data_IF_119668559618
#
_entry.id   IF_119668559618
#
_cell.length_a   1.000
_cell.length_b   1.000
_cell.length_c   1.000
_cell.angle_alpha   90.00
_cell.angle_beta   90.00
_cell.angle_gamma   90.00
#
_symmetry.space_group_name_H-M   'P 1'
#
loop_
_entity.id
_entity.type
_entity.pdbx_description
1 polymer ?
#
# COMPACT_ATOMS: atom_id res chain seq x y z
N UNK A 1 16.43 21.86 -21.12
CA UNK A 1 16.13 21.82 -20.35
C UNK A 1 15.98 20.99 -19.80
N UNK A 2 15.96 20.18 -19.86
CA UNK A 2 15.69 19.91 -18.59
C UNK A 2 15.52 19.30 -17.57
N UNK A 3 15.39 19.08 -17.30
CA UNK A 3 14.89 19.15 -16.35
C UNK A 3 13.87 18.57 -16.11
N UNK A 4 13.35 17.79 -17.06
CA UNK A 4 12.20 16.64 -17.13
C UNK A 4 12.73 15.75 -16.62
N UNK A 5 13.68 15.31 -16.59
CA UNK A 5 14.27 13.99 -16.32
C UNK A 5 14.56 14.17 -14.65
N UNK A 6 14.96 15.14 -13.89
CA UNK A 6 15.05 15.23 -12.88
C UNK A 6 13.90 15.49 -11.87
N UNK A 7 12.38 16.06 -12.85
CA UNK A 7 11.37 16.10 -11.82
C UNK A 7 10.51 14.88 -12.27
N UNK A 8 11.12 13.57 -12.88
CA UNK A 8 10.70 12.61 -12.55
C UNK A 8 10.93 11.57 -12.17
N UNK A 9 12.54 11.90 -11.44
CA UNK A 9 13.31 11.15 -10.50
C UNK A 9 12.52 11.03 -8.94
N UNK A 10 11.96 10.04 -8.28
CA UNK A 10 11.52 10.15 -6.94
C UNK A 10 11.49 8.96 -6.10
N UNK A 11 11.72 9.14 -4.92
CA UNK A 11 12.06 7.87 -3.79
C UNK A 11 10.94 7.51 -4.08
N UNK A 12 11.43 6.29 -4.16
CA UNK A 12 10.19 5.06 -3.94
C UNK A 12 10.56 3.94 -2.97
N UNK A 13 9.93 3.21 -2.93
CA UNK A 13 10.20 2.04 -1.78
C UNK A 13 9.61 0.37 -2.29
N UNK A 14 10.51 -0.05 -2.80
CA UNK A 14 10.22 -1.62 -3.50
C UNK A 14 9.61 -2.45 -2.53
N UNK A 15 8.64 -3.46 -2.64
CA UNK A 15 8.29 -4.04 -1.64
C UNK A 15 8.01 -5.55 -2.16
N UNK A 16 7.86 -6.38 -1.67
CA UNK A 16 7.78 -8.05 -2.08
C UNK A 16 6.63 -8.46 -1.71
N UNK A 17 5.42 -9.00 -2.54
CA UNK A 17 4.21 -9.54 -2.48
C UNK A 17 4.54 -11.21 -3.10
N UNK A 18 4.74 -11.99 -2.44
CA UNK A 18 4.94 -13.32 -2.73
C UNK A 18 6.49 -13.05 -3.54
N UNK A 19 6.45 -13.84 -5.19
CA UNK A 19 7.33 -13.49 -5.60
C UNK A 19 7.32 -12.39 -6.36
N UNK A 20 6.51 -11.72 -6.72
CA UNK A 20 6.66 -10.34 -7.13
C UNK A 20 7.00 -9.25 -6.61
N UNK A 21 7.87 -8.19 -7.14
CA UNK A 21 8.02 -6.88 -6.52
C UNK A 21 7.11 -6.17 -7.14
N UNK A 22 6.91 -4.70 -6.41
CA UNK A 22 5.89 -3.59 -6.79
C UNK A 22 7.05 -2.73 -5.80
N UNK A 23 6.33 -1.70 -6.36
CA UNK A 23 6.52 -0.05 -5.85
C UNK A 23 5.47 1.28 -4.92
N UNK A 24 5.78 1.93 -4.15
CA UNK A 24 5.30 3.32 -3.69
C UNK A 24 5.94 3.80 -3.44
N UNK A 25 5.56 5.34 -3.66
CA UNK A 25 6.20 6.36 -3.68
C UNK A 25 6.26 6.44 -2.21
N UNK A 26 7.79 6.49 -1.81
CA UNK A 26 8.01 7.26 -0.45
C UNK A 26 7.81 7.68 0.42
N UNK A 27 6.96 9.30 -0.35
CA UNK A 27 6.53 10.27 0.40
C UNK A 27 4.59 9.65 1.01
N UNK A 28 4.27 8.34 0.57
CA UNK A 28 3.26 7.76 0.98
C UNK A 28 3.52 6.74 1.99
N UNK A 29 4.71 6.41 2.54
CA UNK A 29 5.27 5.27 4.14
C UNK A 29 5.83 5.92 5.18
N UNK A 30 4.64 5.41 6.03
CA UNK A 30 4.32 6.35 7.55
C UNK A 30 5.49 5.35 8.37
N UNK A 31 5.69 4.04 8.00
CA UNK A 31 6.70 3.42 8.66
C UNK A 31 6.12 1.74 8.38
N UNK A 32 7.47 1.09 8.60
CA UNK A 32 7.56 -0.06 8.46
C UNK A 32 7.67 -0.88 9.96
N UNK A 33 6.46 -1.82 9.88
CA UNK A 33 6.41 -2.67 11.32
C UNK A 33 6.49 -3.78 11.35
N UNK A 34 7.27 -4.83 12.47
CA UNK A 34 7.36 -6.00 12.45
C UNK A 34 5.88 -6.07 12.69
N UNK A 35 5.81 -7.63 12.14
CA UNK A 35 4.44 -8.50 12.59
C UNK A 35 3.82 -8.23 13.80
N UNK A 36 2.24 -7.96 13.76
CA UNK A 36 2.09 -7.48 14.75
C UNK A 36 0.55 -8.43 14.99
N UNK A 37 0.12 -7.85 16.38
CA UNK A 37 -1.33 -8.67 16.25
C UNK A 37 -2.33 -8.30 15.27
N UNK A 38 -2.84 -9.29 14.84
CA UNK A 38 -3.77 -8.43 14.38
C UNK A 38 -5.46 -8.65 14.56
N UNK A 39 -6.30 -7.83 15.19
CA UNK A 39 -7.50 -7.74 15.63
C UNK A 39 -8.40 -7.84 14.52
N UNK A 40 -8.91 -9.10 14.74
CA UNK A 40 -9.92 -8.89 13.81
C UNK A 40 -11.77 -8.74 14.04
N UNK A 41 -12.63 -8.71 13.79
CA UNK A 41 -14.10 -7.83 13.53
C UNK A 41 -15.19 -8.61 12.83
N UNK A 42 -16.32 -8.82 13.14
CA UNK A 42 -16.91 -9.20 12.88
C UNK A 42 -17.48 -8.54 11.15
N UNK A 43 -17.56 -7.71 11.14
CA UNK A 43 -18.05 -6.87 9.88
C UNK A 43 -16.56 -6.85 8.86
N UNK A 44 -15.94 -7.18 9.19
CA UNK A 44 -14.40 -6.94 8.23
C UNK A 44 -14.84 -7.36 6.43
N UNK A 45 -14.44 -6.62 5.54
CA UNK A 45 -14.56 -6.76 3.89
C UNK A 45 -13.80 -8.16 3.85
N UNK A 46 -13.76 -8.38 2.55
CA UNK A 46 -12.70 -8.99 2.17
C UNK A 46 -11.21 -8.38 1.87
N UNK A 47 -11.78 -7.22 1.66
CA UNK A 47 -9.90 -6.50 1.51
C UNK A 47 -9.69 -6.05 2.82
N UNK A 48 -10.37 -6.03 4.02
CA UNK A 48 -9.66 -5.59 5.29
C UNK A 48 -9.38 -6.97 6.15
N UNK A 49 -8.53 -7.08 6.65
CA UNK A 49 -8.26 -8.30 6.94
C UNK A 49 -8.47 -8.14 8.95
N UNK A 50 -8.49 -7.03 8.96
CA UNK A 50 -8.46 -6.95 10.41
C UNK A 50 -7.90 -5.69 10.63
N UNK A 51 -7.30 -5.10 12.14
CA UNK A 51 -6.55 -4.05 11.98
C UNK A 51 -5.59 -4.19 13.24
N UNK A 52 -4.61 -3.57 13.06
CA UNK A 52 -3.25 -3.13 13.84
C UNK A 52 -3.53 -2.21 14.51
N UNK A 53 -2.47 -1.75 16.12
CA UNK A 53 -2.61 -0.73 16.51
C UNK A 53 -1.06 -0.31 16.47
N UNK A 54 -1.60 1.30 15.99
CA UNK A 54 -0.03 2.03 15.94
C UNK A 54 -0.16 3.18 16.38
N UNK A 55 0.52 3.43 17.76
CA UNK A 55 0.66 4.98 18.11
C UNK A 55 -0.25 5.25 18.62
N UNK A 56 -1.39 4.72 19.14
CA UNK A 56 -2.99 5.20 19.75
C UNK A 56 -3.66 4.63 18.22
N UNK A 57 -3.37 4.65 17.28
CA UNK A 57 -4.58 4.75 16.22
C UNK A 57 -4.58 2.98 15.49
N UNK A 58 -5.82 3.17 15.39
CA UNK A 58 -6.67 1.75 14.82
C UNK A 58 -6.22 1.84 13.49
N UNK A 59 -5.08 0.78 12.23
CA UNK A 59 -4.41 0.70 11.36
C UNK A 59 -5.94 -0.04 10.59
N UNK A 60 -6.58 -0.04 9.65
CA UNK A 60 -7.22 -1.59 8.80
C UNK A 60 -5.84 -1.59 7.92
N UNK A 61 -6.10 -3.42 8.14
CA UNK A 61 -5.31 -3.94 7.39
C UNK A 61 -5.73 -4.76 5.79
N UNK A 62 -4.80 -4.42 4.96
CA UNK A 62 -5.27 -4.72 3.62
C UNK A 62 -4.86 -4.99 3.17
N UNK A 63 -4.93 -6.64 2.76
CA UNK A 63 -3.55 -7.62 2.26
C UNK A 63 -4.42 -7.31 0.96
N UNK A 64 -3.25 -6.63 -0.20
CA UNK A 64 -3.41 -6.56 -1.68
C UNK A 64 -2.84 -7.56 -2.54
N UNK A 65 -2.37 -8.63 -1.56
CA UNK A 65 -1.79 -9.86 -2.90
C UNK A 65 -2.45 -10.22 -3.67
N UNK A 66 -3.58 -11.06 -3.27
CA UNK A 66 -4.31 -11.55 -3.65
C UNK A 66 -4.96 -10.68 -4.98
N UNK A 67 -5.04 -9.50 -4.63
CA UNK A 67 -5.96 -8.55 -5.94
C UNK A 67 -4.76 -8.30 -7.16
N UNK A 68 -3.14 -8.18 -6.49
CA UNK A 68 -2.41 -8.22 -7.30
C UNK A 68 -1.83 -9.26 -8.13
N UNK A 69 -1.64 -10.19 -7.52
CA UNK A 69 -1.25 -11.78 -7.75
C UNK A 69 -1.58 -13.10 -7.75
N UNK A 70 -3.14 -12.68 -7.68
CA UNK A 70 -3.78 -13.61 -7.63
C UNK A 70 -3.58 -14.76 -6.27
N UNK A 71 -2.76 -14.50 -5.35
CA UNK A 71 -2.76 -15.61 -4.51
C UNK A 71 -2.35 -14.45 -3.22
N UNK A 72 -2.79 -15.48 -2.44
CA UNK A 72 -2.98 -14.52 -0.45
C UNK A 72 -1.43 -14.88 -0.30
N UNK A 73 -0.21 -13.52 0.66
CA UNK A 73 0.30 -13.99 1.04
C UNK A 73 0.69 -15.15 2.14
N UNK A 74 1.10 -16.24 2.04
CA UNK A 74 1.76 -17.18 3.07
C UNK A 74 2.06 -16.93 4.35
N UNK A 75 2.99 -15.71 3.84
CA UNK A 75 4.05 -15.49 5.03
C UNK A 75 4.15 -13.98 5.50
N UNK A 76 3.52 -12.77 6.34
CA UNK A 76 4.37 -11.93 6.45
C UNK A 76 5.21 -11.49 7.11
N UNK A 77 5.73 -10.51 6.71
CA UNK A 77 7.56 -10.44 7.12
C UNK A 77 7.47 -9.09 7.71
N UNK A 78 6.38 -8.07 7.30
CA UNK A 78 6.47 -6.61 7.99
C UNK A 78 4.95 -6.25 7.33
N UNK A 79 4.63 -5.17 8.50
CA UNK A 79 3.32 -4.57 7.81
C UNK A 79 3.91 -2.88 7.44
N UNK A 80 3.88 -2.58 6.37
CA UNK A 80 4.38 -1.52 5.58
C UNK A 80 3.13 -0.43 5.79
N UNK A 81 3.28 0.46 6.53
CA UNK A 81 1.64 1.37 7.10
C UNK A 81 2.20 2.66 6.05
N UNK A 82 1.05 2.60 5.89
CA UNK A 82 1.66 3.94 4.53
C UNK A 82 -0.35 5.01 4.71
N UNK A 83 -0.10 5.88 4.05
CA UNK A 83 -1.03 7.15 3.87
C UNK A 83 -1.28 7.40 2.85
N UNK A 84 -3.02 7.68 2.71
CA UNK A 84 -3.95 8.00 1.70
C UNK A 84 -4.33 9.34 2.05
N UNK A 85 -4.76 10.13 1.27
CA UNK A 85 -5.30 11.18 1.19
C UNK A 85 -6.72 11.00 0.59
N UNK A 86 -7.63 11.13 0.92
CA UNK A 86 -9.24 11.26 0.81
C UNK A 86 -10.20 12.15 1.01
N UNK A 87 -10.68 12.83 0.15
CA UNK A 87 -11.51 14.17 0.53
C UNK A 87 -10.71 14.66 1.75
N UNK A 88 -9.64 15.44 1.28
CA UNK A 88 -9.26 16.40 2.25
C UNK A 88 -8.64 15.88 3.81
N UNK A 89 -8.89 14.45 4.13
CA UNK A 89 -8.12 13.89 4.91
C UNK A 89 -6.98 12.91 4.93
N UNK A 90 -6.07 12.21 5.66
CA UNK A 90 -5.11 11.91 5.52
C UNK A 90 -5.78 10.18 6.60
N UNK A 91 -5.92 9.40 5.99
CA UNK A 91 -5.73 7.85 6.36
C UNK A 91 -4.51 7.14 6.32
N UNK A 92 -4.35 6.13 7.62
CA UNK A 92 -3.12 4.90 7.07
C UNK A 92 -4.11 3.61 6.93
N UNK A 93 -3.15 3.04 6.27
CA UNK A 93 -3.37 1.37 5.75
C UNK A 93 -2.07 0.88 5.75
N UNK A 94 -2.14 -0.29 6.80
CA UNK A 94 -1.03 -1.63 6.80
C UNK A 94 -1.09 -2.55 5.63
N UNK A 95 -0.16 -3.03 5.20
CA UNK A 95 -0.15 -3.32 4.29
C UNK A 95 1.01 -4.46 4.29
N UNK A 96 0.41 -5.75 4.40
CA UNK A 96 1.15 -6.66 4.73
C UNK A 96 1.95 -7.35 3.55
N UNK A 97 3.61 -7.02 3.66
CA UNK A 97 4.71 -7.83 2.73
C UNK A 97 5.39 -8.56 3.14
N UNK A 98 5.86 -9.41 2.20
CA UNK A 98 6.40 -11.03 2.61
C UNK A 98 7.64 -10.73 2.57
N UNK A 99 8.80 -9.94 2.35
CA UNK A 99 9.84 -9.37 2.01
C UNK A 99 10.25 -8.10 2.38
N UNK A 100 11.85 -8.49 2.56
CA UNK A 100 12.50 -6.98 2.69
C UNK A 100 12.08 -6.01 1.67
N UNK A 101 11.49 -4.50 2.35
CA UNK A 101 11.53 -3.36 1.33
C UNK A 101 13.28 -2.45 1.54
N UNK A 102 13.07 -2.13 0.08
CA UNK A 102 14.13 -1.59 -0.22
C UNK A 102 13.65 0.31 -1.20
N UNK A 103 14.78 1.16 -0.21
CA UNK A 103 14.38 2.40 -0.76
C UNK A 103 15.19 2.78 -1.55
N UNK A 104 14.81 3.12 -2.91
CA UNK A 104 14.86 3.09 -4.21
C UNK A 104 15.11 4.38 -4.99
N UNK A 105 15.74 5.25 -5.80
CA UNK A 105 15.36 6.22 -6.49
C UNK A 105 15.22 6.09 -7.96
N UNK A 106 14.20 6.28 -8.52
CA UNK A 106 14.18 6.02 -9.97
C UNK A 106 13.38 7.16 -10.76
N UNK A 107 13.27 6.94 -11.60
CA UNK A 107 13.15 7.63 -12.81
C UNK A 107 11.23 6.87 -12.89
N UNK A 108 10.26 7.61 -12.84
CA UNK A 108 9.00 7.16 -12.92
C UNK A 108 8.19 7.64 -14.25
N UNK A 109 7.40 6.30 -15.34
CA UNK A 109 6.73 6.72 -16.23
C UNK A 109 5.41 6.97 -15.77
N UNK A 110 4.73 7.81 -16.02
CA UNK A 110 2.55 7.83 -15.53
C UNK A 110 2.23 6.43 -16.15
N UNK A 111 1.35 5.45 -15.24
CA UNK A 111 0.10 4.97 -16.01
C UNK A 111 -0.21 5.31 -17.77
N UNK A 112 -0.88 5.07 -18.18
CA UNK A 112 -1.74 5.64 -19.14
C UNK A 112 -3.11 5.47 -19.24
N UNK A 113 -4.12 5.18 -20.18
CA UNK A 113 -5.18 5.39 -19.97
C UNK A 113 -5.66 3.33 -20.00
N UNK A 114 -4.52 3.04 -21.23
CA UNK A 114 -4.83 0.92 -20.42
C UNK A 114 -4.35 0.87 -19.68
N UNK A 115 -3.39 1.38 -19.10
CA UNK A 115 -3.18 0.71 -17.66
C UNK A 115 -4.28 -0.02 -16.50
N UNK A 116 -3.83 -0.48 -16.17
CA UNK A 116 -5.04 -0.98 -14.51
C UNK A 116 -4.95 0.02 -14.11
N UNK A 117 -6.25 0.13 -12.81
CA UNK A 117 -6.64 1.21 -11.68
C UNK A 117 -5.43 1.35 -11.15
N UNK A 118 -4.65 0.17 -10.63
CA UNK A 118 -3.97 -0.08 -9.65
C UNK A 118 -2.49 0.52 -9.68
N UNK A 119 -2.03 0.66 -10.71
CA UNK A 119 -0.80 1.65 -11.51
C UNK A 119 -0.90 2.83 -11.47
N UNK A 120 0.11 3.50 -10.62
CA UNK A 120 0.34 4.66 -11.01
C UNK A 120 1.47 5.36 -11.96
N UNK A 121 2.46 4.28 -11.79
CA UNK A 121 3.39 4.79 -12.67
C UNK A 121 3.80 2.97 -12.71
N UNK A 122 5.25 3.73 -13.54
CA UNK A 122 6.14 2.11 -14.06
C UNK A 122 7.75 2.78 -13.57
N UNK A 123 8.32 1.96 -13.12
CA UNK A 123 10.00 2.21 -13.07
C UNK A 123 10.40 0.94 -13.23
N UNK A 124 11.88 1.06 -13.71
CA UNK A 124 12.63 0.08 -14.04
C UNK A 124 13.78 0.17 -13.19
N UNK A 125 14.03 -0.95 -12.31
CA UNK A 125 14.93 -1.27 -11.57
C UNK A 125 15.32 -2.50 -11.48
N UNK A 126 16.68 -2.92 -12.11
CA UNK A 126 17.79 -3.80 -12.16
C UNK A 126 17.09 -4.70 -13.50
N UNK A 127 17.34 -4.07 -14.11
CA UNK A 127 16.38 -4.97 -15.46
C UNK A 127 14.91 -5.25 -15.59
N UNK A 128 14.30 -4.71 -14.68
CA UNK A 128 12.79 -5.58 -13.86
C UNK A 128 11.94 -3.67 -14.25
N UNK A 129 11.02 -4.14 -14.70
CA UNK A 129 9.77 -3.39 -15.10
C UNK A 129 8.85 -3.54 -13.64
N UNK A 130 9.52 -2.31 -13.19
CA UNK A 130 8.06 -2.74 -11.62
C UNK A 130 6.57 -1.81 -11.55
N UNK A 131 5.65 -2.29 -11.01
CA UNK A 131 4.66 -1.18 -11.26
C UNK A 131 4.35 -0.59 -9.93
N UNK A 132 4.27 0.82 -10.17
CA UNK A 132 4.16 1.62 -8.71
C UNK A 132 2.56 1.69 -8.13
N UNK A 133 2.30 1.77 -7.24
CA UNK A 133 1.20 1.21 -6.78
C UNK A 133 -0.31 2.72 -6.30
N UNK A 134 -1.28 2.66 -6.77
CA UNK A 134 -2.02 3.32 -6.70
C UNK A 134 -2.29 2.84 -5.26
N UNK A 135 -2.34 3.45 -4.58
CA UNK A 135 -2.92 3.10 -2.89
C UNK A 135 -4.31 3.60 -2.89
N UNK A 136 -5.01 4.59 -3.55
CA UNK A 136 -6.43 5.01 -3.35
C UNK A 136 -7.35 3.88 -4.13
N UNK A 137 -6.75 3.53 -5.29
CA UNK A 137 -7.31 2.14 -5.84
C UNK A 137 -7.68 0.68 -5.69
N UNK A 138 -6.31 0.71 -4.63
CA UNK A 138 -5.98 -0.98 -3.87
C UNK A 138 -6.99 -0.85 -3.02
N UNK A 139 -7.03 -0.02 -2.13
CA UNK A 139 -7.46 -0.03 -1.25
C UNK A 139 -8.78 0.98 -0.36
N UNK A 140 -10.03 0.62 -1.29
CA UNK A 140 -11.04 1.50 -0.72
C UNK A 140 -11.85 1.18 0.50
N UNK A 141 -10.87 0.63 1.31
CA UNK A 141 -12.03 0.23 2.54
C UNK A 141 -12.17 1.90 3.88
N UNK A 142 -11.66 2.70 3.04
CA UNK A 142 -11.66 3.82 4.41
C UNK A 142 -13.14 4.07 5.16
N UNK A 143 -14.21 3.38 4.32
CA UNK A 143 -15.22 3.43 5.18
C UNK A 143 -15.42 3.02 6.52
N UNK A 144 -14.76 1.98 6.07
CA UNK A 144 -14.90 0.41 7.70
C UNK A 144 -14.08 1.73 8.49
N UNK A 145 -13.21 2.33 8.75
CA UNK A 145 -13.12 2.77 9.74
C UNK A 145 -13.60 3.95 10.55
N UNK A 146 -14.81 3.79 10.13
CA UNK A 146 -16.33 4.47 10.52
C UNK A 146 -16.92 4.28 11.12
N UNK A 147 -17.39 3.37 11.00
CA UNK A 147 -18.57 3.19 11.64
C UNK A 147 -18.46 2.67 12.35
N UNK A 148 -18.38 3.38 12.48
CA UNK A 148 -18.60 2.56 13.01
C UNK A 148 -18.94 2.41 13.62
N UNK A 149 -18.58 2.90 13.09
CA UNK A 149 -18.62 2.68 14.50
C UNK A 149 -19.40 2.36 14.94
N UNK A 150 -19.12 2.80 14.88
CA UNK A 150 -19.40 2.54 15.55
C UNK A 150 -20.00 2.26 16.15
N UNK A 151 -20.38 2.49 15.72
CA UNK A 151 -20.53 2.25 16.47
C UNK A 151 -21.57 2.20 16.76
N UNK A 152 -21.23 2.27 16.06
CA UNK A 152 -22.06 1.89 16.77
C UNK A 152 -22.33 1.54 16.86
N UNK A 153 -22.55 1.49 16.98
CA UNK A 153 -22.82 0.65 17.71
C UNK A 153 -23.40 0.25 18.12
N UNK A 154 -23.57 1.33 17.61
CA UNK A 154 -23.92 1.01 18.24
C UNK A 154 -24.16 0.85 18.40
#
# INVERSE_FOLDING_TARGET
>A
MKQPEQLDARSCVLLRLGERRFALAAEHIAELVAPSRVYRFAHRTPEIDGVILRRGRVVPVCDVAEKLTGKKLTYRRFYLVATRRREGNTDWVALPVSGECELITADLTPAGESDSPHVAAWLSHDGEVIEVLNLDALTPGAKLAQPGMPEAHA
#
